data_IF_989987251804
#
_entry.id   IF_989987251804
#
_cell.length_a   1.000
_cell.length_b   1.000
_cell.length_c   1.000
_cell.angle_alpha   90.00
_cell.angle_beta   90.00
_cell.angle_gamma   90.00
#
_symmetry.space_group_name_H-M   'P 1'
#
loop_
_entity.id
_entity.type
_entity.pdbx_description
1 polymer ?
#
# COMPACT_ATOMS: atom_id res chain seq x y z
N UNK A 1 14.10 -27.48 -5.81
CA UNK A 1 14.18 -26.53 -6.50
C UNK A 1 13.54 -24.89 -6.33
N UNK A 2 13.99 -24.35 -5.36
CA UNK A 2 12.45 -23.03 -5.16
C UNK A 2 13.05 -22.48 -6.47
N UNK A 3 11.87 -22.25 -7.17
CA UNK A 3 11.51 -21.43 -8.21
C UNK A 3 12.12 -19.89 -7.52
N UNK A 4 12.77 -19.32 -8.17
CA UNK A 4 12.57 -17.62 -7.66
C UNK A 4 11.74 -17.39 -8.59
N UNK A 5 10.33 -17.29 -7.97
CA UNK A 5 9.16 -16.72 -8.20
C UNK A 5 9.23 -15.53 -7.79
N UNK A 6 9.04 -14.35 -9.02
CA UNK A 6 9.20 -13.04 -8.73
C UNK A 6 7.26 -12.56 -8.58
N UNK A 7 7.29 -12.83 -7.15
CA UNK A 7 5.50 -13.01 -6.84
C UNK A 7 4.91 -12.23 -5.81
N UNK A 8 5.79 -10.92 -5.55
CA UNK A 8 5.48 -9.56 -4.83
C UNK A 8 5.24 -8.51 -6.02
N UNK A 9 4.71 -8.85 -7.56
CA UNK A 9 5.98 -7.72 -8.59
C UNK A 9 4.83 -6.81 -8.35
N UNK A 10 3.66 -6.62 -7.69
CA UNK A 10 3.12 -5.24 -8.16
C UNK A 10 3.87 -3.96 -7.54
N UNK A 11 4.48 -3.92 -6.50
CA UNK A 11 5.26 -2.69 -6.19
C UNK A 11 6.62 -2.61 -7.60
N UNK A 12 7.19 -3.64 -7.32
CA UNK A 12 7.99 -3.98 -8.70
C UNK A 12 7.61 -3.21 -10.08
N UNK A 13 6.43 -3.54 -10.51
CA UNK A 13 5.55 -3.31 -11.69
C UNK A 13 5.74 -1.27 -11.50
N UNK A 14 5.09 -1.02 -10.19
CA UNK A 14 5.00 0.68 -10.49
C UNK A 14 6.47 1.04 -10.30
N UNK A 15 7.85 0.59 -9.85
CA UNK A 15 9.02 0.92 -9.91
C UNK A 15 9.69 0.35 -11.34
N UNK A 16 9.52 -0.26 -12.05
CA UNK A 16 9.76 -0.89 -13.64
C UNK A 16 9.09 0.32 -14.31
N UNK A 17 7.13 0.45 -14.32
CA UNK A 17 6.91 1.44 -15.40
C UNK A 17 7.62 2.92 -14.55
N UNK A 18 8.10 3.91 -13.69
CA UNK A 18 8.78 4.46 -13.08
C UNK A 18 10.42 4.73 -13.86
N UNK A 19 10.79 3.34 -13.91
CA UNK A 19 11.93 3.41 -14.50
C UNK A 19 11.99 3.24 -15.81
N UNK A 20 10.60 2.74 -16.73
CA UNK A 20 10.64 2.61 -18.55
C UNK A 20 10.86 4.13 -18.61
N UNK A 21 9.95 5.02 -17.66
CA UNK A 21 10.07 6.43 -18.09
C UNK A 21 10.98 7.12 -18.10
N UNK A 22 12.15 6.56 -16.53
CA UNK A 22 12.92 7.60 -15.95
C UNK A 22 14.78 7.00 -16.80
N UNK A 23 14.43 5.77 -17.34
CA UNK A 23 15.62 5.37 -18.75
C UNK A 23 16.50 4.94 -17.41
N UNK A 24 16.77 4.75 -16.36
CA UNK A 24 17.57 4.36 -14.84
C UNK A 24 17.05 3.56 -13.81
N UNK A 25 17.77 2.68 -12.97
CA UNK A 25 17.34 2.32 -12.26
C UNK A 25 17.00 2.88 -10.77
N UNK A 26 15.80 2.97 -10.02
CA UNK A 26 15.44 3.20 -8.83
C UNK A 26 16.59 2.95 -8.03
N UNK A 27 17.20 4.19 -7.13
CA UNK A 27 17.90 3.64 -5.79
C UNK A 27 17.09 3.30 -4.52
N UNK A 28 17.62 2.41 -3.77
CA UNK A 28 17.52 2.24 -2.20
C UNK A 28 17.00 2.98 -1.82
N UNK A 29 17.22 4.32 -1.86
CA UNK A 29 16.43 5.61 -1.32
C UNK A 29 15.09 5.84 -1.98
N UNK A 30 14.86 5.88 -3.12
CA UNK A 30 13.36 5.77 -3.79
C UNK A 30 12.38 4.53 -3.64
N UNK A 31 12.89 3.09 -3.30
CA UNK A 31 11.94 2.16 -2.85
C UNK A 31 11.44 2.45 -1.67
N UNK A 32 12.54 2.73 -0.53
CA UNK A 32 12.24 3.41 0.99
C UNK A 32 10.77 3.88 1.18
N UNK A 33 10.92 5.34 0.36
CA UNK A 33 10.32 6.11 -0.08
C UNK A 33 8.66 6.18 -0.33
N UNK A 34 8.84 5.16 -1.30
CA UNK A 34 7.89 4.40 -1.90
C UNK A 34 6.87 3.44 -1.06
N UNK A 35 8.21 2.65 -0.18
CA UNK A 35 7.45 1.77 0.88
C UNK A 35 6.55 2.40 2.30
N UNK A 36 7.45 3.55 2.09
CA UNK A 36 6.71 4.34 3.65
C UNK A 36 5.58 4.99 2.81
N UNK A 37 5.46 5.64 2.15
CA UNK A 37 4.29 6.14 1.60
C UNK A 37 3.15 5.23 1.17
N UNK A 38 3.45 3.96 0.80
CA UNK A 38 2.37 2.84 0.36
C UNK A 38 1.80 2.72 2.04
N UNK A 39 2.79 2.19 2.79
CA UNK A 39 2.23 1.83 3.82
C UNK A 39 1.33 2.81 4.84
N UNK A 40 1.98 4.46 4.83
CA UNK A 40 0.98 5.39 5.41
C UNK A 40 0.00 5.23 5.01
N UNK A 41 -0.37 5.42 3.31
CA UNK A 41 -1.98 5.17 2.99
C UNK A 41 -2.44 3.82 3.27
N UNK A 42 -2.18 2.89 3.33
CA UNK A 42 -2.95 1.31 4.13
C UNK A 42 -3.59 1.63 5.66
N UNK A 43 -2.15 2.18 6.48
CA UNK A 43 -2.68 2.91 7.61
C UNK A 43 -3.61 4.21 7.75
N UNK A 44 -3.66 4.66 7.13
CA UNK A 44 -4.46 6.01 6.88
C UNK A 44 -6.36 5.16 6.18
N UNK A 45 -6.26 4.06 5.52
CA UNK A 45 -7.44 3.68 4.72
C UNK A 45 -8.14 2.54 6.04
N UNK A 46 -7.12 1.92 6.87
CA UNK A 46 -7.63 1.58 8.20
C UNK A 46 -7.78 2.24 9.30
N UNK A 47 -7.42 3.45 9.37
CA UNK A 47 -7.76 4.42 10.36
C UNK A 47 -9.70 4.97 10.26
N UNK A 48 -9.62 5.21 8.40
CA UNK A 48 -11.03 5.65 8.00
C UNK A 48 -11.63 4.43 8.35
N UNK A 49 -11.48 3.24 7.25
CA UNK A 49 -12.67 1.95 7.66
C UNK A 49 -12.98 1.86 8.97
N UNK A 50 -11.87 1.68 9.68
CA UNK A 50 -12.34 1.12 11.33
C UNK A 50 -13.26 2.46 11.78
N UNK A 51 -13.00 3.43 11.77
CA UNK A 51 -14.31 4.88 11.98
C UNK A 51 -15.05 4.82 11.31
N UNK A 52 -15.31 4.78 10.24
CA UNK A 52 -16.84 4.21 9.86
C UNK A 52 -17.80 3.25 10.42
N UNK A 53 -16.77 1.74 10.37
CA UNK A 53 -17.37 0.84 11.12
C UNK A 53 -18.01 0.67 12.36
N UNK A 54 -16.94 1.27 13.61
CA UNK A 54 -17.24 2.06 14.58
C UNK A 54 -18.44 2.57 14.63
N UNK A 55 -18.20 4.22 13.91
CA UNK A 55 -19.43 4.41 14.02
C UNK A 55 -20.60 4.30 13.80
N UNK A 56 -20.64 3.03 12.37
CA UNK A 56 -22.12 2.66 11.50
C UNK A 56 -22.29 1.76 12.98
N UNK A 57 -21.55 0.89 13.92
CA UNK A 57 -21.91 -0.17 15.17
C UNK A 57 -22.26 0.84 16.14
N UNK A 58 -21.90 2.02 16.80
CA UNK A 58 -22.32 2.75 17.70
C UNK A 58 -24.26 3.26 17.20
N UNK A 59 -24.27 3.44 15.87
CA UNK A 59 -25.65 4.34 15.48
C UNK A 59 -26.43 2.77 15.45
N UNK A 60 -25.98 1.48 15.51
CA UNK A 60 -27.10 0.37 15.29
C UNK A 60 -27.22 0.11 16.96
N UNK A 61 -26.32 0.36 17.87
CA UNK A 61 -26.32 0.33 19.58
C UNK A 61 -27.76 1.28 20.00
N UNK A 62 -27.53 2.65 19.76
CA UNK A 62 -27.94 3.28 20.09
C UNK A 62 -29.32 4.23 19.25
N UNK A 63 -29.21 3.39 17.97
CA UNK A 63 -30.64 3.93 17.25
C UNK A 63 -31.65 2.92 16.93
N UNK A 64 -31.46 1.90 18.09
CA UNK A 64 -33.21 1.75 17.92
C UNK A 64 -33.55 2.14 18.93
#
# INVERSE_FOLDING_TARGET
NLFPIPMLDGGHLVYYAIESVRGKPLGPDAQEWGFRIGFSLVIMLMVVGTWNDVVRLLSMAFGG
#
